data_IF_360227535335
#
_entry.id   IF_360227535335
#
_cell.length_a   1.000
_cell.length_b   1.000
_cell.length_c   1.000
_cell.angle_alpha   90.00
_cell.angle_beta   90.00
_cell.angle_gamma   90.00
#
_symmetry.space_group_name_H-M   'P 1'
#
loop_
_entity.id
_entity.type
_entity.pdbx_description
1 polymer ?
#
# COMPACT_ATOMS: atom_id res chain seq x y z
N UNK A 1 -67.54 -41.89 41.14
CA UNK A 1 -69.02 -43.15 40.98
C UNK A 1 -68.56 -44.36 42.05
N UNK A 2 -67.06 -44.58 42.43
CA UNK A 2 -66.78 -45.32 43.60
C UNK A 2 -67.70 -45.08 44.71
N UNK A 3 -67.24 -44.34 45.57
CA UNK A 3 -67.87 -43.98 46.43
C UNK A 3 -68.93 -44.10 46.68
N UNK A 4 -70.11 -44.07 45.73
CA UNK A 4 -71.36 -44.18 46.14
C UNK A 4 -71.90 -45.71 46.07
N UNK A 5 -71.22 -46.24 45.50
CA UNK A 5 -71.41 -48.16 45.70
C UNK A 5 -71.06 -48.58 46.91
N UNK A 6 -69.93 -47.98 47.54
CA UNK A 6 -69.14 -48.31 48.93
C UNK A 6 -70.30 -48.01 50.06
N UNK A 7 -71.18 -46.81 49.84
CA UNK A 7 -72.04 -46.62 51.05
C UNK A 7 -73.18 -47.89 50.80
N UNK A 8 -73.51 -48.02 49.64
CA UNK A 8 -74.71 -48.87 49.64
C UNK A 8 -74.72 -50.40 50.04
N UNK A 9 -73.43 -50.84 49.81
CA UNK A 9 -73.09 -52.08 50.59
C UNK A 9 -73.31 -52.28 51.85
N UNK A 10 -72.80 -51.00 52.41
CA UNK A 10 -72.49 -51.05 54.19
C UNK A 10 -74.53 -51.44 54.31
N UNK A 11 -75.15 -50.90 54.15
CA UNK A 11 -76.21 -50.66 54.08
C UNK A 11 -77.39 -51.65 54.40
N UNK A 12 -76.63 -52.74 53.42
CA UNK A 12 -78.23 -54.04 53.21
C UNK A 12 -77.10 -55.03 54.15
N UNK A 13 -76.13 -54.82 54.99
CA UNK A 13 -75.81 -55.89 55.85
C UNK A 13 -76.03 -55.56 57.01
N UNK A 14 -76.36 -54.11 57.91
CA UNK A 14 -77.59 -53.61 59.08
C UNK A 14 -78.92 -54.28 58.94
N UNK A 15 -79.30 -55.16 58.40
CA UNK A 15 -81.08 -55.11 58.18
C UNK A 15 -82.09 -56.42 58.49
N UNK A 16 -81.06 -57.36 58.71
CA UNK A 16 -81.33 -58.67 59.03
C UNK A 16 -80.86 -59.05 60.48
N UNK A 17 -81.42 -58.91 61.57
CA UNK A 17 -81.41 -59.30 62.90
C UNK A 17 -81.41 -60.56 63.05
N UNK A 18 -80.60 -60.98 63.53
CA UNK A 18 -80.88 -62.63 64.97
C UNK A 18 -82.49 -63.52 64.47
N UNK A 19 -81.53 -64.48 64.30
CA UNK A 19 -81.80 -65.72 64.54
C UNK A 19 -81.66 -66.93 63.78
N UNK A 20 -81.00 -67.65 64.86
CA UNK A 20 -80.03 -69.25 64.42
C UNK A 20 -78.77 -69.09 63.95
N UNK A 21 -77.46 -69.01 64.80
CA UNK A 21 -76.17 -69.32 65.36
C UNK A 21 -76.42 -71.00 65.66
N UNK A 22 -75.71 -71.16 64.60
CA UNK A 22 -75.01 -72.84 64.78
C UNK A 22 -74.84 -73.17 63.37
N UNK A 23 -74.59 -73.64 63.05
CA UNK A 23 -73.61 -74.45 61.51
C UNK A 23 -73.10 -73.48 60.67
N UNK A 24 -71.86 -72.50 60.63
CA UNK A 24 -71.44 -71.90 59.36
C UNK A 24 -70.00 -72.76 59.58
N UNK A 25 -69.90 -73.49 59.09
CA UNK A 25 -68.76 -74.17 58.48
C UNK A 25 -67.33 -73.66 58.88
N UNK A 26 -66.42 -74.31 59.44
CA UNK A 26 -64.89 -73.94 59.09
C UNK A 26 -64.24 -73.64 57.89
N UNK A 27 -64.99 -73.58 57.06
CA UNK A 27 -64.32 -73.66 55.34
C UNK A 27 -64.99 -72.05 55.01
N UNK A 28 -66.24 -71.60 55.35
CA UNK A 28 -66.17 -70.47 54.88
C UNK A 28 -65.24 -69.30 55.72
N UNK A 29 -64.94 -69.34 57.29
CA UNK A 29 -64.24 -68.39 57.73
C UNK A 29 -62.60 -68.32 57.01
N UNK A 30 -62.07 -69.61 56.57
CA UNK A 30 -61.14 -69.90 55.49
C UNK A 30 -60.80 -69.16 54.36
N UNK A 31 -62.16 -68.97 53.98
CA UNK A 31 -62.43 -68.20 52.50
C UNK A 31 -62.42 -66.99 53.05
N UNK A 32 -63.16 -66.49 53.60
CA UNK A 32 -63.25 -65.21 53.72
C UNK A 32 -61.65 -64.29 54.27
N UNK A 33 -60.90 -65.36 54.99
CA UNK A 33 -59.61 -65.27 55.15
C UNK A 33 -58.68 -65.11 53.94
N UNK A 34 -58.97 -65.54 53.17
CA UNK A 34 -58.12 -65.80 51.78
C UNK A 34 -58.42 -64.66 50.90
N UNK A 35 -59.89 -64.01 50.95
CA UNK A 35 -60.30 -63.31 49.84
C UNK A 35 -59.55 -61.86 50.89
N UNK A 36 -59.83 -61.83 52.34
CA UNK A 36 -59.25 -60.38 52.85
C UNK A 36 -57.53 -60.55 52.62
N UNK A 37 -57.16 -61.65 52.93
CA UNK A 37 -55.54 -61.42 52.52
C UNK A 37 -55.15 -61.38 51.29
N UNK A 38 -56.27 -61.84 49.65
CA UNK A 38 -55.81 -61.25 48.37
C UNK A 38 -56.07 -59.42 48.32
N UNK A 39 -57.27 -59.49 48.82
CA UNK A 39 -57.44 -58.22 49.12
C UNK A 39 -56.25 -57.00 49.59
N UNK A 40 -55.87 -57.35 50.54
CA UNK A 40 -54.66 -56.66 51.48
C UNK A 40 -53.40 -56.50 50.54
N UNK A 41 -53.23 -57.80 49.79
CA UNK A 41 -52.00 -58.13 48.75
C UNK A 41 -52.21 -57.11 47.28
N UNK A 42 -53.53 -57.05 47.06
CA UNK A 42 -53.79 -56.25 45.94
C UNK A 42 -54.07 -54.62 46.14
N UNK A 43 -54.38 -54.32 47.48
CA UNK A 43 -54.09 -53.26 48.05
C UNK A 43 -52.68 -52.46 48.50
N UNK A 44 -51.80 -54.04 48.62
CA UNK A 44 -50.22 -53.62 48.66
C UNK A 44 -49.85 -53.49 47.35
N UNK A 45 -50.01 -54.01 46.20
CA UNK A 45 -49.44 -54.27 44.87
C UNK A 45 -49.93 -52.59 44.27
N UNK A 46 -50.99 -52.15 44.56
CA UNK A 46 -51.64 -50.84 44.32
C UNK A 46 -51.02 -49.90 44.86
N UNK A 47 -50.36 -49.99 46.19
CA UNK A 47 -50.03 -48.96 46.58
C UNK A 47 -48.43 -49.18 45.98
N UNK A 48 -47.62 -49.99 45.89
CA UNK A 48 -46.80 -50.12 45.28
C UNK A 48 -46.14 -49.43 43.91
N UNK A 49 -47.37 -49.63 43.42
CA UNK A 49 -47.27 -49.33 41.78
C UNK A 49 -47.63 -47.77 42.09
N UNK A 50 -48.40 -47.24 42.78
CA UNK A 50 -48.54 -45.60 42.70
C UNK A 50 -47.43 -45.02 43.78
N UNK A 51 -46.50 -46.17 44.17
CA UNK A 51 -45.08 -45.07 44.76
C UNK A 51 -43.97 -45.21 43.88
N UNK A 52 -44.13 -46.50 43.17
CA UNK A 52 -43.01 -46.10 41.70
C UNK A 52 -43.17 -45.36 41.05
N UNK A 53 -44.86 -44.98 40.56
CA UNK A 53 -45.57 -44.05 39.57
C UNK A 53 -44.73 -42.57 40.53
N UNK A 54 -44.67 -42.04 41.41
CA UNK A 54 -44.25 -40.74 41.91
C UNK A 54 -43.05 -41.28 41.77
N UNK A 55 -42.31 -41.99 42.32
CA UNK A 55 -40.62 -42.49 42.29
C UNK A 55 -40.12 -41.79 40.66
N UNK A 56 -40.87 -42.69 39.92
CA UNK A 56 -40.56 -41.94 38.14
C UNK A 56 -40.93 -40.96 38.22
N UNK A 57 -42.00 -40.49 38.72
CA UNK A 57 -42.27 -38.34 38.12
C UNK A 57 -41.30 -37.96 38.56
N UNK A 58 -40.52 -38.10 40.43
CA UNK A 58 -40.10 -37.13 40.58
C UNK A 58 -38.43 -37.36 40.52
N UNK A 59 -38.08 -38.32 40.02
CA UNK A 59 -36.44 -38.85 38.77
C UNK A 59 -36.86 -37.92 37.88
N UNK A 60 -38.11 -38.13 37.09
CA UNK A 60 -38.56 -36.90 35.67
C UNK A 60 -38.22 -35.41 36.27
N UNK A 61 -38.79 -35.27 37.32
CA UNK A 61 -38.49 -33.62 37.48
C UNK A 61 -37.27 -33.21 37.64
N UNK A 62 -36.53 -34.33 38.84
CA UNK A 62 -35.63 -33.97 39.21
C UNK A 62 -34.52 -33.87 37.87
N UNK A 63 -34.19 -34.41 37.12
CA UNK A 63 -33.62 -34.71 35.60
C UNK A 63 -33.76 -33.38 35.03
N UNK A 64 -34.96 -32.97 34.83
CA UNK A 64 -35.61 -31.53 34.26
C UNK A 64 -34.89 -30.56 34.60
N UNK A 65 -35.01 -30.25 35.87
CA UNK A 65 -34.43 -29.66 37.03
C UNK A 65 -32.74 -29.11 36.41
N UNK A 66 -32.40 -30.81 36.44
CA UNK A 66 -31.05 -30.77 36.57
C UNK A 66 -30.42 -30.11 34.76
N UNK A 67 -31.12 -31.18 33.38
CA UNK A 67 -31.00 -30.19 32.64
C UNK A 67 -31.33 -28.92 32.09
N UNK A 68 -32.23 -28.47 32.81
CA UNK A 68 -32.37 -27.02 32.39
C UNK A 68 -30.98 -26.41 33.46
N UNK A 69 -30.63 -26.53 34.37
CA UNK A 69 -29.44 -25.94 35.42
C UNK A 69 -28.51 -26.30 34.41
N UNK A 70 -27.88 -26.89 33.39
CA UNK A 70 -26.75 -27.49 32.92
C UNK A 70 -27.04 -26.34 31.05
N UNK A 71 -28.43 -26.31 30.82
CA UNK A 71 -28.79 -25.29 29.93
C UNK A 71 -28.41 -23.79 29.80
N UNK A 72 -28.75 -23.57 31.80
CA UNK A 72 -28.71 -22.18 32.07
C UNK A 72 -26.85 -22.21 31.89
N UNK A 73 -26.37 -22.65 32.42
CA UNK A 73 -25.07 -22.28 32.96
C UNK A 73 -24.26 -22.56 31.38
N UNK A 74 -24.74 -23.18 30.90
CA UNK A 74 -24.13 -23.37 28.98
C UNK A 74 -24.17 -22.27 28.26
N UNK A 75 -25.99 -21.33 28.80
CA UNK A 75 -26.17 -20.13 28.29
C UNK A 75 -25.42 -19.12 28.59
N UNK A 76 -25.00 -18.89 29.78
CA UNK A 76 -24.24 -18.30 30.21
C UNK A 76 -22.36 -18.00 30.08
N UNK A 77 -21.82 -19.01 29.46
CA UNK A 77 -20.74 -19.39 28.75
C UNK A 77 -20.67 -19.04 28.00
N UNK A 78 -21.68 -19.20 26.88
CA UNK A 78 -21.98 -18.74 25.56
C UNK A 78 -22.40 -16.44 25.82
N UNK A 79 -23.13 -16.47 26.64
CA UNK A 79 -23.33 -14.98 26.35
C UNK A 79 -21.31 -14.36 27.50
N UNK A 80 -20.34 -15.04 27.85
CA UNK A 80 -19.81 -14.77 28.09
C UNK A 80 -18.43 -14.26 26.72
N UNK A 81 -18.40 -15.62 25.88
CA UNK A 81 -17.70 -15.41 24.94
C UNK A 81 -18.19 -14.58 23.70
N UNK A 82 -19.42 -14.20 23.79
CA UNK A 82 -20.27 -13.22 22.77
C UNK A 82 -20.04 -12.19 23.13
N UNK A 83 -19.81 -11.86 24.22
CA UNK A 83 -18.94 -10.19 25.34
C UNK A 83 -17.50 -10.26 24.92
N UNK A 84 -16.89 -11.53 25.04
CA UNK A 84 -15.34 -11.43 24.70
C UNK A 84 -15.00 -10.71 23.26
N UNK A 85 -16.47 -11.37 22.16
CA UNK A 85 -15.93 -10.93 20.92
C UNK A 85 -16.04 -9.68 20.43
N UNK A 86 -17.59 -9.47 20.89
CA UNK A 86 -17.74 -8.00 20.98
C UNK A 86 -17.05 -6.90 21.22
N UNK A 87 -16.14 -7.20 22.74
CA UNK A 87 -14.98 -6.10 23.24
C UNK A 87 -13.93 -5.95 21.79
N UNK A 88 -13.94 -7.15 21.71
CA UNK A 88 -12.83 -6.93 20.61
C UNK A 88 -12.85 -6.31 18.79
N UNK A 89 -14.32 -6.37 18.75
CA UNK A 89 -14.77 -5.86 17.54
C UNK A 89 -15.07 -4.63 17.83
N UNK A 90 -15.69 -4.20 18.56
CA UNK A 90 -15.81 -2.58 19.17
C UNK A 90 -15.39 -1.95 18.32
N UNK A 91 -13.97 -1.41 18.41
CA UNK A 91 -13.47 -0.66 17.70
C UNK A 91 -12.86 -0.55 16.44
N UNK A 92 -13.20 -2.18 15.79
CA UNK A 92 -13.07 -2.60 14.91
C UNK A 92 -13.48 -1.56 13.12
N UNK A 93 -12.39 -0.76 12.78
CA UNK A 93 -12.55 0.19 11.50
C UNK A 93 -13.24 -0.72 10.52
N UNK A 94 -13.55 -1.61 9.85
CA UNK A 94 -13.70 -2.17 9.01
C UNK A 94 -15.51 -2.78 9.27
N UNK A 95 -16.19 -2.92 10.58
CA UNK A 95 -16.81 -3.24 11.22
C UNK A 95 -17.87 -1.67 10.97
N UNK A 96 -17.48 -0.37 11.46
CA UNK A 96 -17.73 0.66 11.07
C UNK A 96 -17.66 1.27 10.03
N UNK A 97 -17.07 1.02 9.07
CA UNK A 97 -17.30 1.16 7.60
C UNK A 97 -18.37 0.10 6.82
N UNK A 98 -18.90 -1.05 7.43
CA UNK A 98 -20.33 -1.85 7.15
C UNK A 98 -21.40 -1.27 7.56
N UNK A 99 -21.01 -0.51 8.59
CA UNK A 99 -22.26 0.39 8.69
C UNK A 99 -22.78 1.05 8.17
N UNK A 100 -21.61 2.05 7.44
CA UNK A 100 -22.13 3.36 5.87
C UNK A 100 -22.36 2.20 5.23
N UNK A 101 -21.46 1.29 4.73
CA UNK A 101 -22.06 0.47 3.28
C UNK A 101 -23.81 0.01 3.56
N UNK A 102 -24.10 -0.16 5.19
CA UNK A 102 -25.96 -0.65 4.87
C UNK A 102 -26.18 0.99 5.06
N UNK A 103 -26.04 1.62 5.19
CA UNK A 103 -26.67 2.76 5.09
C UNK A 103 -26.42 3.36 3.75
N UNK A 104 -25.55 3.42 3.17
CA UNK A 104 -25.96 3.03 1.61
C UNK A 104 -26.56 2.70 0.73
N UNK A 105 -26.83 1.29 1.43
CA UNK A 105 -27.75 0.58 0.82
C UNK A 105 -29.03 0.87 1.12
N UNK A 106 -29.69 1.38 2.12
CA UNK A 106 -30.73 1.75 2.89
C UNK A 106 -31.04 3.31 1.80
N UNK A 107 -30.26 4.23 2.09
CA UNK A 107 -30.61 5.32 1.24
C UNK A 107 -30.94 5.05 -0.35
N UNK A 108 -30.36 4.37 -0.77
CA UNK A 108 -30.08 3.79 -2.47
C UNK A 108 -31.94 3.76 -2.68
N UNK A 109 -31.99 2.40 -1.44
CA UNK A 109 -33.26 1.82 -1.60
C UNK A 109 -34.63 2.78 -1.46
N UNK A 110 -34.43 3.44 -0.62
CA UNK A 110 -35.43 4.86 0.27
C UNK A 110 -35.62 5.41 -1.27
N UNK A 111 -34.54 6.00 -1.97
CA UNK A 111 -34.37 6.75 -3.27
C UNK A 111 -35.10 6.50 -4.37
N UNK A 112 -34.74 5.33 -4.07
CA UNK A 112 -35.40 4.06 -5.37
C UNK A 112 -37.20 4.42 -5.56
N UNK A 113 -37.28 4.08 -4.00
CA UNK A 113 -39.13 4.33 -3.79
C UNK A 113 -39.56 5.40 -3.95
N UNK A 114 -38.67 6.84 -3.59
CA UNK A 114 -38.83 7.92 -3.73
C UNK A 114 -39.47 8.41 -4.98
N UNK A 115 -38.49 8.01 -6.21
CA UNK A 115 -38.36 8.58 -7.09
C UNK A 115 -39.77 7.78 -8.05
N UNK A 116 -39.96 6.25 -7.87
CA UNK A 116 -41.14 5.64 -8.29
C UNK A 116 -42.64 6.52 -7.96
N UNK A 117 -42.41 6.93 -6.47
CA UNK A 117 -43.45 7.59 -5.63
C UNK A 117 -43.74 8.96 -6.78
N UNK A 118 -42.83 9.72 -6.81
CA UNK A 118 -42.95 11.20 -7.55
C UNK A 118 -43.34 10.54 -9.32
N UNK A 119 -42.83 9.20 -10.00
CA UNK A 119 -43.26 8.96 -10.97
C UNK A 119 -44.87 8.86 -11.13
N UNK A 120 -45.26 8.23 -10.20
CA UNK A 120 -47.01 8.00 -9.89
C UNK A 120 -47.45 9.21 -9.65
N UNK A 121 -46.95 10.18 -9.19
CA UNK A 121 -47.65 11.17 -8.60
C UNK A 121 -47.39 12.34 -9.41
N UNK A 122 -46.85 12.17 -10.42
CA UNK A 122 -46.45 13.71 -11.79
C UNK A 122 -47.48 14.88 -11.60
N UNK A 123 -49.07 13.94 -11.75
CA UNK A 123 -50.44 14.29 -12.43
C UNK A 123 -51.52 14.73 -11.43
N UNK A 124 -50.83 14.83 -9.89
CA UNK A 124 -52.15 15.05 -8.77
C UNK A 124 -51.78 16.31 -7.71
N UNK A 125 -50.66 16.78 -8.04
CA UNK A 125 -50.53 18.27 -6.97
C UNK A 125 -48.96 18.72 -6.14
N UNK A 126 -48.96 20.07 -7.11
CA UNK A 126 -47.75 21.07 -6.57
C UNK A 126 -46.92 20.83 -5.50
N UNK A 127 -47.88 21.01 -4.67
CA UNK A 127 -46.77 21.06 -3.23
C UNK A 127 -46.51 19.82 -2.71
N UNK A 128 -46.78 18.81 -2.96
CA UNK A 128 -46.88 17.13 -2.94
C UNK A 128 -45.60 16.75 -3.84
N UNK A 129 -45.46 17.11 -4.81
CA UNK A 129 -44.16 17.13 -5.59
C UNK A 129 -43.24 17.52 -5.40
N UNK A 130 -43.24 18.61 -5.09
CA UNK A 130 -42.09 19.88 -4.13
C UNK A 130 -41.32 18.91 -3.47
N UNK A 131 -42.25 18.90 -2.63
CA UNK A 131 -41.69 18.30 -0.95
C UNK A 131 -41.19 16.69 -1.53
N UNK A 132 -41.43 15.98 -2.34
CA UNK A 132 -41.04 14.71 -2.94
C UNK A 132 -39.70 15.21 -3.51
N UNK A 133 -39.31 16.30 -4.51
CA UNK A 133 -38.02 17.02 -5.14
C UNK A 133 -36.84 17.11 -3.98
N UNK A 134 -37.80 17.70 -3.49
CA UNK A 134 -36.61 18.61 -1.57
C UNK A 134 -36.28 17.12 -0.95
N UNK A 135 -37.03 15.80 -0.56
CA UNK A 135 -36.83 14.75 -0.07
C UNK A 135 -35.58 13.81 -1.21
N UNK A 136 -36.02 13.58 -2.11
CA UNK A 136 -35.08 13.38 -3.26
C UNK A 136 -33.92 14.07 -3.50
N UNK A 137 -33.31 15.41 -3.34
CA UNK A 137 -32.62 16.02 -3.63
C UNK A 137 -31.45 15.65 -2.54
N UNK A 138 -32.33 15.77 -1.20
CA UNK A 138 -31.30 15.32 0.11
C UNK A 138 -31.07 14.37 0.57
N UNK A 139 -31.80 13.26 0.06
CA UNK A 139 -30.88 11.84 -0.36
C UNK A 139 -30.30 11.52 -1.23
N UNK A 140 -29.91 12.48 -2.42
CA UNK A 140 -28.71 12.17 -3.77
C UNK A 140 -27.73 12.61 -3.12
N UNK A 141 -27.60 13.73 -2.41
CA UNK A 141 -26.89 14.62 -1.60
C UNK A 141 -25.99 13.87 -0.44
N UNK A 142 -27.10 12.78 0.02
CA UNK A 142 -26.38 11.83 1.40
C UNK A 142 -25.71 10.87 0.99
N UNK A 143 -25.99 10.08 -0.06
CA UNK A 143 -25.68 9.11 -1.06
C UNK A 143 -24.43 9.64 -1.64
N UNK A 144 -23.87 10.73 -2.59
CA UNK A 144 -22.60 10.87 -2.85
C UNK A 144 -21.77 11.21 -1.63
N UNK A 145 -22.29 11.89 -0.09
CA UNK A 145 -21.70 11.32 0.77
C UNK A 145 -20.73 10.18 1.06
N UNK A 146 -21.23 9.60 0.81
CA UNK A 146 -21.21 7.99 1.45
C UNK A 146 -21.12 6.90 0.28
N UNK A 147 -20.85 7.89 -1.18
CA UNK A 147 -20.83 7.23 -2.71
C UNK A 147 -19.74 5.95 -2.44
N UNK A 148 -18.27 6.27 -1.89
CA UNK A 148 -17.39 5.10 -1.85
C UNK A 148 -17.63 3.91 -1.44
N UNK A 149 -18.27 3.95 -0.73
CA UNK A 149 -19.66 2.38 -0.30
C UNK A 149 -20.27 1.71 -1.33
N UNK A 150 -20.64 1.98 -2.29
CA UNK A 150 -21.21 1.98 -3.43
C UNK A 150 -20.39 0.63 -3.87
N UNK A 151 -21.14 -0.97 -3.61
CA UNK A 151 -20.60 -2.11 -4.25
C UNK A 151 -19.79 -2.55 -3.13
N UNK A 152 -19.28 -2.04 -2.32
CA UNK A 152 -18.03 -2.42 -1.38
C UNK A 152 -18.72 -2.57 0.14
N UNK A 153 -18.14 -3.15 1.18
CA UNK A 153 -18.18 -2.81 2.82
C UNK A 153 -17.09 -2.10 3.35
N UNK A 154 -16.32 -2.52 2.34
CA UNK A 154 -15.00 -1.52 3.07
C UNK A 154 -14.39 -0.02 1.75
N UNK A 155 -15.73 -0.10 0.89
CA UNK A 155 -15.46 1.33 -0.26
C UNK A 155 -14.35 1.21 -0.81
N UNK A 156 -13.54 2.47 -0.44
CA UNK A 156 -12.29 2.73 -1.32
C UNK A 156 -11.66 1.51 -0.92
N UNK A 157 -11.20 0.87 0.13
CA UNK A 157 -10.09 0.50 0.44
C UNK A 157 -10.10 -1.04 -0.26
N UNK A 158 -10.87 -1.45 -1.01
CA UNK A 158 -11.14 -2.64 -2.35
C UNK A 158 -9.69 -2.27 -3.49
N UNK A 159 -9.37 -1.44 -3.66
CA UNK A 159 -8.23 -0.83 -4.64
C UNK A 159 -7.34 -0.57 -3.56
N UNK A 160 -6.30 -1.33 -4.46
CA UNK A 160 -4.67 -0.90 -4.11
C UNK A 160 -4.31 0.23 -4.35
N UNK A 161 -3.45 1.00 -3.70
CA UNK A 161 -2.78 2.19 -4.20
C UNK A 161 -2.33 2.19 -5.76
N UNK A 162 -2.30 2.90 -6.27
CA UNK A 162 -1.95 3.07 -8.01
C UNK A 162 -0.08 3.10 -8.04
N UNK A 163 0.45 2.18 -8.55
CA UNK A 163 1.56 1.76 -8.75
C UNK A 163 2.49 2.95 -9.89
N UNK A 164 2.84 4.18 -9.56
CA UNK A 164 3.43 5.38 -9.72
C UNK A 164 4.19 4.68 -11.05
N UNK A 165 4.24 5.38 -12.14
CA UNK A 165 4.76 5.08 -12.68
C UNK A 165 6.55 5.47 -13.26
N UNK A 166 7.44 4.64 -12.64
CA UNK A 166 9.10 4.77 -12.47
C UNK A 166 9.98 5.75 -13.77
N UNK A 167 10.37 6.25 -13.62
CA UNK A 167 11.20 7.43 -14.79
C UNK A 167 12.56 6.52 -14.88
N UNK A 168 12.90 6.29 -15.80
CA UNK A 168 14.30 5.08 -16.18
C UNK A 168 15.33 6.20 -15.51
N UNK A 169 16.51 5.59 -15.05
CA UNK A 169 17.19 6.74 -14.07
C UNK A 169 18.61 6.49 -14.83
N UNK A 170 18.63 7.72 -15.40
CA UNK A 170 19.76 8.37 -15.96
C UNK A 170 21.04 8.44 -15.57
N UNK A 171 21.10 8.76 -14.12
CA UNK A 171 22.21 9.70 -13.82
C UNK A 171 22.32 9.28 -12.20
N UNK A 172 23.60 8.92 -11.17
CA UNK A 172 23.75 8.14 -10.01
C UNK A 172 22.71 9.59 -9.24
N UNK A 173 22.18 10.76 -9.07
CA UNK A 173 21.12 11.01 -7.98
C UNK A 173 19.60 10.70 -7.99
N UNK A 174 19.60 9.96 -9.24
CA UNK A 174 18.39 8.88 -9.67
C UNK A 174 18.17 7.48 -8.64
N UNK A 175 19.09 7.05 -8.29
CA UNK A 175 19.31 5.80 -7.31
C UNK A 175 19.16 6.46 -6.11
N UNK A 176 19.14 7.24 -5.18
CA UNK A 176 18.17 8.22 -3.85
C UNK A 176 16.84 7.84 -4.08
N UNK A 177 15.93 8.84 -5.35
CA UNK A 177 14.90 9.05 -5.32
C UNK A 177 14.31 7.43 -6.00
N UNK A 178 14.86 6.14 -6.38
CA UNK A 178 15.01 4.83 -6.54
C UNK A 178 14.55 4.29 -5.42
N UNK A 179 15.51 4.35 -4.22
CA UNK A 179 15.43 3.67 -3.01
C UNK A 179 14.20 4.80 -2.15
N UNK A 180 13.77 5.60 -2.14
CA UNK A 180 13.11 6.01 -1.84
C UNK A 180 11.28 5.58 -2.30
N UNK A 181 11.11 5.59 -3.70
CA UNK A 181 10.39 4.87 -4.24
C UNK A 181 10.22 3.42 -4.31
N UNK A 182 11.43 2.39 -3.73
CA UNK A 182 11.50 1.23 -3.46
C UNK A 182 10.61 0.86 -2.21
N UNK A 183 11.11 1.81 -1.33
CA UNK A 183 10.70 2.32 -0.17
C UNK A 183 8.70 2.17 -0.04
N UNK A 184 8.64 3.02 -0.97
CA UNK A 184 7.20 3.55 -0.78
C UNK A 184 6.65 2.27 -1.62
N UNK A 185 6.74 2.02 -2.47
CA UNK A 185 6.33 0.70 -3.00
C UNK A 185 5.95 -0.91 -1.91
N UNK A 186 7.24 -0.73 -1.11
CA UNK A 186 7.12 -2.13 -0.43
C UNK A 186 5.82 -1.77 0.80
N UNK A 187 5.92 -0.48 1.73
CA UNK A 187 5.10 0.25 2.36
C UNK A 187 3.87 -0.36 1.85
N UNK A 188 3.45 0.20 0.86
CA UNK A 188 2.08 0.16 0.03
C UNK A 188 1.75 -1.50 0.09
N UNK A 189 2.34 -2.31 -0.43
CA UNK A 189 2.57 -3.77 -0.53
C UNK A 189 2.14 -4.18 0.82
N UNK A 190 2.80 -3.96 1.86
CA UNK A 190 2.85 -4.29 3.26
C UNK A 190 1.43 -4.17 3.79
N UNK A 191 0.96 -2.72 3.87
CA UNK A 191 -0.06 -2.42 3.94
C UNK A 191 -1.83 -3.18 3.52
N UNK A 192 -1.51 -3.01 2.46
CA UNK A 192 -2.24 -3.88 1.47
C UNK A 192 -2.49 -5.48 2.12
N UNK A 193 -1.07 -5.99 2.39
CA UNK A 193 -1.39 -7.33 2.85
C UNK A 193 -1.78 -7.39 4.26
N UNK A 194 -1.73 -6.05 5.11
CA UNK A 194 -1.93 -6.27 6.37
C UNK A 194 -3.70 -6.24 6.56
N UNK A 195 -4.18 -4.93 5.22
CA UNK A 195 -5.70 -5.52 5.39
C UNK A 195 -6.16 -6.51 5.07
N UNK A 196 -5.69 -7.57 3.91
CA UNK A 196 -6.31 -8.68 3.69
C UNK A 196 -6.21 -9.28 5.17
N UNK A 197 -5.56 -9.63 5.83
CA UNK A 197 -5.11 -10.35 6.98
C UNK A 197 -6.12 -9.76 8.21
N UNK A 198 -6.55 -8.30 8.06
CA UNK A 198 -7.20 -8.00 9.53
C UNK A 198 -8.36 -8.16 8.51
N UNK A 199 -9.42 -8.54 7.41
CA UNK A 199 -10.51 -9.27 6.67
C UNK A 199 -10.94 -10.43 7.11
N UNK A 200 -9.76 -11.16 6.87
CA UNK A 200 -9.32 -12.88 7.12
C UNK A 200 -9.97 -12.90 8.94
N UNK A 201 -9.49 -12.15 9.55
CA UNK A 201 -9.36 -12.35 10.60
C UNK A 201 -10.58 -11.67 11.35
N UNK A 202 -11.25 -10.93 10.82
CA UNK A 202 -12.77 -10.36 11.39
C UNK A 202 -13.56 -11.15 10.65
N UNK A 203 -13.75 -11.98 9.17
CA UNK A 203 -13.95 -13.13 8.90
C UNK A 203 -14.92 -14.16 9.73
N UNK A 204 -13.29 -15.18 10.28
CA UNK A 204 -12.93 -15.41 11.19
C UNK A 204 -14.06 -15.26 12.59
N UNK A 205 -13.72 -14.13 12.89
CA UNK A 205 -14.27 -13.87 14.24
C UNK A 205 -16.08 -13.97 14.09
N UNK A 206 -16.12 -13.31 12.99
CA UNK A 206 -17.99 -13.12 12.81
C UNK A 206 -18.53 -14.67 12.50
N UNK A 207 -17.65 -15.85 11.64
CA UNK A 207 -18.26 -16.80 11.95
C UNK A 207 -18.01 -17.93 13.34
N UNK A 208 -17.02 -17.50 14.47
CA UNK A 208 -17.19 -17.89 15.82
C UNK A 208 -18.38 -17.06 16.21
N UNK A 209 -18.65 -16.15 16.23
CA UNK A 209 -19.81 -15.31 17.01
C UNK A 209 -21.27 -15.63 15.92
N UNK A 210 -21.13 -16.80 15.00
CA UNK A 210 -22.34 -16.44 14.07
C UNK A 210 -22.54 -18.30 14.12
N UNK A 211 -21.03 -18.67 15.01
CA UNK A 211 -21.69 -20.18 15.98
C UNK A 211 -22.42 -20.69 16.83
N UNK A 212 -22.00 -19.29 17.62
CA UNK A 212 -22.78 -19.43 19.12
C UNK A 212 -23.62 -19.03 19.12
N UNK A 213 -23.89 -18.34 18.21
CA UNK A 213 -25.63 -17.55 18.23
C UNK A 213 -26.33 -18.91 18.24
N UNK A 214 -25.85 -19.81 17.16
CA UNK A 214 -26.72 -20.63 16.47
C UNK A 214 -26.74 -22.25 17.66
N UNK A 215 -25.57 -22.26 18.29
CA UNK A 215 -25.66 -22.67 19.59
C UNK A 215 -26.86 -22.39 20.96
N UNK A 216 -26.75 -20.97 20.68
CA UNK A 216 -27.73 -20.42 21.94
C UNK A 216 -29.18 -20.61 21.53
N UNK A 217 -29.59 -20.69 19.96
CA UNK A 217 -30.41 -20.84 19.66
C UNK A 217 -31.05 -22.25 19.57
N UNK A 218 -30.49 -23.13 19.31
CA UNK A 218 -30.68 -24.17 19.70
C UNK A 218 -31.18 -24.49 21.61
N UNK A 219 -30.36 -24.12 21.85
CA UNK A 219 -30.90 -24.15 23.96
C UNK A 219 -31.85 -23.07 24.36
N UNK A 220 -32.22 -22.50 23.35
CA UNK A 220 -32.75 -21.04 24.00
C UNK A 220 -33.83 -20.58 22.55
N UNK A 221 -34.52 -21.17 21.98
CA UNK A 221 -35.14 -20.50 20.83
C UNK A 221 -35.61 -19.14 20.78
N UNK A 222 -35.04 -18.16 21.09
CA UNK A 222 -35.43 -17.05 20.71
C UNK A 222 -35.86 -16.17 19.42
N UNK A 223 -36.73 -15.13 18.91
CA UNK A 223 -36.43 -14.84 18.29
C UNK A 223 -35.79 -13.34 17.66
N UNK A 224 -35.10 -13.14 18.77
CA UNK A 224 -34.07 -12.31 18.61
C UNK A 224 -32.69 -12.62 18.34
N UNK A 225 -32.22 -13.65 18.84
CA UNK A 225 -31.07 -14.90 18.34
C UNK A 225 -31.38 -15.17 16.20
N UNK A 226 -32.16 -15.60 16.45
CA UNK A 226 -32.75 -15.54 14.90
C UNK A 226 -32.55 -14.24 13.98
N UNK A 227 -32.77 -13.04 14.39
CA UNK A 227 -32.44 -11.89 13.55
C UNK A 227 -31.27 -11.86 13.71
N UNK A 228 -30.40 -12.21 14.85
CA UNK A 228 -29.10 -11.71 14.89
C UNK A 228 -27.51 -12.57 14.05
N UNK A 229 -28.94 -13.82 14.20
CA UNK A 229 -28.24 -15.18 13.02
C UNK A 229 -28.35 -14.74 11.89
N UNK A 230 -29.60 -14.23 11.57
CA UNK A 230 -29.69 -13.86 9.61
C UNK A 230 -28.95 -12.54 9.65
N UNK A 231 -28.58 -11.54 10.24
CA UNK A 231 -27.95 -10.60 9.99
C UNK A 231 -26.35 -10.77 10.22
N UNK A 232 -25.97 -11.43 10.94
CA UNK A 232 -24.13 -12.32 11.12
C UNK A 232 -23.95 -12.87 9.82
N UNK A 233 -24.65 -13.97 9.18
CA UNK A 233 -24.41 -14.97 8.24
C UNK A 233 -24.27 -13.98 6.85
N UNK A 234 -25.57 -12.92 7.06
CA UNK A 234 -25.32 -11.63 6.03
C UNK A 234 -23.79 -10.98 5.36
N UNK A 235 -23.55 -11.01 6.90
CA UNK A 235 -22.56 -9.45 7.22
C UNK A 235 -20.83 -10.49 6.84
N UNK A 236 -21.01 -11.67 7.23
CA UNK A 236 -20.25 -12.95 7.15
C UNK A 236 -20.27 -12.97 5.58
N UNK A 237 -20.93 -13.14 4.87
CA UNK A 237 -21.11 -13.30 3.20
C UNK A 237 -20.55 -12.53 2.81
N UNK A 238 -20.97 -11.12 3.02
CA UNK A 238 -20.91 -9.87 2.59
C UNK A 238 -19.04 -9.62 2.72
N UNK A 239 -18.40 -10.07 3.78
CA UNK A 239 -16.57 -9.95 4.21
C UNK A 239 -16.31 -11.16 3.42
N UNK A 240 -16.81 -12.42 3.22
CA UNK A 240 -15.73 -13.05 2.81
C UNK A 240 -15.70 -12.87 1.15
N UNK A 241 -16.92 -11.88 0.44
CA UNK A 241 -16.99 -11.86 -1.05
C UNK A 241 -15.84 -10.72 -1.04
N UNK A 242 -15.31 -9.78 -0.37
CA UNK A 242 -14.67 -8.72 0.02
C UNK A 242 -13.19 -9.28 0.21
N UNK A 243 -13.35 -10.62 0.79
CA UNK A 243 -11.74 -11.50 1.00
C UNK A 243 -11.31 -11.71 0.04
N UNK A 244 -12.25 -12.69 -0.70
CA UNK A 244 -12.01 -12.88 -2.12
C UNK A 244 -11.14 -12.03 -2.76
N UNK A 245 -12.20 -10.91 -3.10
CA UNK A 245 -11.32 -9.67 -4.13
C UNK A 245 -10.33 -9.26 -3.52
N UNK A 246 -9.87 -9.07 -2.25
CA UNK A 246 -8.54 -8.50 -1.43
C UNK A 246 -7.65 -9.43 -1.66
N UNK A 247 -7.99 -10.36 -1.50
CA UNK A 247 -6.94 -11.63 -1.32
C UNK A 247 -6.18 -11.90 -3.31
N UNK A 248 -7.09 -11.88 -3.77
CA UNK A 248 -6.33 -12.15 -5.45
C UNK A 248 -6.12 -11.17 -5.71
N UNK A 249 -6.51 -10.06 -5.01
CA UNK A 249 -6.18 -8.44 -6.02
C UNK A 249 -4.83 -8.32 -5.07
N UNK A 250 -4.50 -8.72 -3.87
CA UNK A 250 -3.37 -8.64 -3.00
C UNK A 250 -2.06 -9.25 -3.55
N UNK A 251 -2.78 -10.71 -4.40
CA UNK A 251 -1.56 -11.60 -5.16
C UNK A 251 -1.18 -10.49 -6.59
N UNK A 252 -1.89 -10.12 -7.20
CA UNK A 252 -1.67 -9.57 -8.48
C UNK A 252 -0.92 -8.19 -8.15
N UNK A 253 -1.53 -7.80 -7.25
CA UNK A 253 -0.79 -6.30 -7.13
C UNK A 253 0.97 -6.71 -6.64
N UNK A 254 0.64 -7.60 -5.03
CA UNK A 254 2.11 -7.60 -4.77
C UNK A 254 3.28 -8.33 -5.81
N UNK A 255 2.82 -9.25 -6.89
CA UNK A 255 3.66 -9.70 -8.18
C UNK A 255 4.04 -8.63 -8.65
N UNK A 256 3.24 -7.46 -9.18
CA UNK A 256 3.05 -6.17 -9.92
C UNK A 256 4.34 -5.31 -9.72
N UNK A 257 3.97 -5.37 -7.73
CA UNK A 257 5.09 -4.36 -7.55
C UNK A 257 6.63 -4.94 -7.25
N UNK A 258 6.82 -6.16 -7.42
CA UNK A 258 7.74 -7.17 -7.22
C UNK A 258 8.64 -6.87 -8.60
N UNK A 259 7.47 -6.85 -9.56
CA UNK A 259 8.35 -6.48 -10.94
C UNK A 259 8.93 -5.50 -11.28
N UNK A 260 8.00 -4.25 -10.64
CA UNK A 260 8.82 -3.09 -10.76
C UNK A 260 9.93 -2.63 -10.11
N UNK A 261 9.92 -3.50 -8.67
CA UNK A 261 11.36 -3.48 -7.64
C UNK A 261 12.28 -4.06 -8.37
N UNK A 262 12.13 -5.57 -8.99
CA UNK A 262 13.31 -5.62 -9.17
C UNK A 262 13.64 -5.21 -11.00
N UNK A 263 12.98 -4.47 -11.73
CA UNK A 263 13.47 -3.42 -12.73
C UNK A 263 14.27 -1.96 -12.28
N UNK A 264 13.62 -1.84 -10.72
CA UNK A 264 14.61 -0.35 -10.77
C UNK A 264 15.58 -0.99 -10.13
N UNK A 265 15.94 -2.22 -9.53
CA UNK A 265 17.07 -2.51 -8.86
C UNK A 265 18.25 -3.27 -10.13
N UNK A 266 17.65 -3.39 -11.26
CA UNK A 266 18.45 -3.78 -12.41
C UNK A 266 19.21 -2.31 -13.45
N UNK A 267 18.15 -1.23 -12.82
CA UNK A 267 18.73 0.03 -13.19
C UNK A 267 19.36 0.37 -12.25
N UNK A 268 19.61 0.22 -11.37
CA UNK A 268 20.56 0.76 -10.30
C UNK A 268 21.58 0.09 -10.43
N UNK A 269 21.70 -1.37 -10.80
CA UNK A 269 23.07 -2.02 -10.68
C UNK A 269 23.41 -1.54 -12.03
N UNK A 270 22.71 -1.39 -13.13
CA UNK A 270 23.34 -1.09 -14.50
C UNK A 270 24.08 0.34 -14.48
N UNK A 271 23.60 1.13 -13.72
CA UNK A 271 24.10 3.03 -12.81
C UNK A 271 25.61 2.34 -11.88
N UNK A 272 25.28 1.49 -10.90
CA UNK A 272 26.74 0.94 -10.21
C UNK A 272 27.49 0.77 -11.23
N UNK A 273 27.27 -0.22 -12.07
CA UNK A 273 28.22 -0.42 -12.65
C UNK A 273 28.53 0.39 -13.80
N UNK A 274 28.49 1.39 -14.44
CA UNK A 274 28.86 2.77 -15.38
C UNK A 274 29.45 3.57 -14.25
N UNK A 275 28.92 3.42 -13.12
CA UNK A 275 29.76 4.62 -11.72
C UNK A 275 31.01 3.65 -11.57
N UNK A 276 31.09 2.11 -11.84
CA UNK A 276 32.27 1.86 -11.11
C UNK A 276 33.73 1.98 -12.66
N UNK A 277 33.37 1.85 -13.20
CA UNK A 277 33.92 2.06 -15.24
C UNK A 277 34.31 3.58 -14.70
N UNK A 278 33.66 4.25 -14.76
CA UNK A 278 33.89 5.80 -14.71
C UNK A 278 35.42 5.61 -13.81
N UNK A 279 34.92 5.70 -12.30
CA UNK A 279 36.12 5.13 -11.30
C UNK A 279 37.35 5.08 -11.64
N UNK A 280 37.00 3.56 -12.34
CA UNK A 280 38.29 2.70 -12.73
C UNK A 280 38.75 3.79 -13.99
N UNK A 281 38.61 4.47 -14.79
CA UNK A 281 39.31 5.01 -15.70
C UNK A 281 39.56 6.25 -15.45
N UNK A 282 38.83 6.82 -14.22
CA UNK A 282 39.52 8.33 -13.72
C UNK A 282 40.69 7.88 -12.80
N UNK A 283 40.46 6.80 -12.13
CA UNK A 283 42.45 5.91 -11.57
C UNK A 283 42.92 5.73 -12.42
N UNK A 284 42.94 4.77 -13.81
CA UNK A 284 43.91 4.96 -14.83
C UNK A 284 44.79 5.97 -14.93
N UNK A 285 43.57 7.01 -15.28
CA UNK A 285 44.18 8.73 -15.91
C UNK A 285 45.12 9.21 -14.78
N UNK A 286 44.69 9.20 -13.76
CA UNK A 286 45.66 9.38 -12.29
C UNK A 286 46.67 8.77 -12.19
N UNK A 287 46.58 7.24 -12.54
CA UNK A 287 48.01 6.57 -12.38
C UNK A 287 49.13 7.03 -13.45
N UNK A 288 48.53 6.86 -14.87
CA UNK A 288 49.29 7.75 -15.81
C UNK A 288 49.79 9.04 -15.59
N UNK A 289 49.28 9.97 -15.41
CA UNK A 289 49.22 11.21 -14.83
C UNK A 289 50.62 11.33 -14.18
N UNK A 290 50.37 10.88 -12.84
CA UNK A 290 51.58 10.18 -11.75
C UNK A 290 52.86 9.76 -12.27
N UNK A 291 52.88 8.54 -13.34
CA UNK A 291 53.77 8.02 -14.11
C UNK A 291 54.43 9.29 -14.69
N UNK A 292 53.92 9.77 -15.64
CA UNK A 292 54.26 10.71 -16.32
C UNK A 292 55.13 12.22 -16.16
N UNK A 293 54.89 12.42 -14.81
CA UNK A 293 55.21 13.36 -13.58
C UNK A 293 57.09 12.92 -13.14
N UNK A 294 56.63 11.23 -12.63
CA UNK A 294 57.55 10.48 -12.31
C UNK A 294 58.42 10.85 -13.19
N UNK A 295 58.57 10.11 -14.53
CA UNK A 295 59.52 10.22 -16.05
C UNK A 295 59.69 11.53 -15.85
N UNK A 296 58.77 12.39 -16.11
CA UNK A 296 59.63 14.20 -16.00
C UNK A 296 59.90 14.63 -14.60
N UNK A 297 60.26 14.47 -13.98
CA UNK A 297 60.85 14.76 -12.71
C UNK A 297 62.61 14.04 -12.77
N UNK A 298 62.64 12.82 -13.37
CA UNK A 298 64.12 12.46 -13.68
C UNK A 298 64.54 13.28 -14.67
N UNK A 299 63.80 13.51 -15.71
CA UNK A 299 64.62 14.50 -16.76
C UNK A 299 64.67 15.86 -16.52
N UNK A 300 63.89 16.89 -15.69
CA UNK A 300 63.86 18.03 -15.54
C UNK A 300 64.38 18.44 -14.23
N UNK A 301 65.27 17.32 -13.41
CA UNK A 301 65.35 17.96 -11.81
C UNK A 301 65.70 18.97 -11.82
N UNK A 302 66.48 20.19 -12.64
CA UNK A 302 67.11 21.09 -12.10
C UNK A 302 66.74 22.48 -13.02
N UNK A 303 65.89 22.61 -13.22
CA UNK A 303 64.95 24.06 -14.31
C UNK A 303 63.67 24.12 -14.09
N UNK A 304 63.61 25.73 -13.40
CA UNK A 304 62.15 26.29 -13.35
C UNK A 304 61.17 25.91 -14.24
N UNK A 305 61.53 25.19 -15.46
CA UNK A 305 60.60 24.25 -16.56
C UNK A 305 59.72 23.41 -15.61
N UNK A 306 60.36 22.94 -14.66
CA UNK A 306 59.03 21.56 -13.97
C UNK A 306 58.34 22.09 -13.18
N UNK A 307 58.21 23.24 -13.01
CA UNK A 307 57.06 23.99 -12.68
C UNK A 307 55.95 23.96 -13.28
N UNK A 308 56.68 24.80 -14.27
CA UNK A 308 55.24 25.13 -15.65
C UNK A 308 54.32 23.51 -16.22
N UNK A 309 55.65 22.89 -16.23
CA UNK A 309 55.09 21.78 -17.08
C UNK A 309 54.36 20.72 -16.03
N UNK A 310 54.12 20.46 -14.70
CA UNK A 310 53.26 19.94 -13.50
C UNK A 310 52.18 20.66 -13.56
N UNK A 311 52.53 21.85 -13.64
CA UNK A 311 50.99 22.64 -13.29
C UNK A 311 50.18 22.49 -14.78
N UNK A 312 50.74 22.17 -16.10
CA UNK A 312 50.29 21.97 -17.42
C UNK A 312 49.50 20.60 -17.35
N UNK A 313 50.09 19.36 -17.05
CA UNK A 313 49.78 18.10 -16.56
C UNK A 313 48.35 18.13 -15.78
N UNK A 314 48.53 19.02 -14.52
CA UNK A 314 47.62 18.84 -13.46
C UNK A 314 46.50 19.26 -14.51
N UNK A 315 46.49 20.38 -15.39
CA UNK A 315 45.25 20.96 -15.32
C UNK A 315 44.56 19.69 -16.86
N UNK A 316 45.77 19.50 -17.37
CA UNK A 316 45.24 18.22 -18.63
C UNK A 316 44.82 17.61 -17.85
N UNK A 317 44.76 16.66 -16.44
CA UNK A 317 44.49 15.37 -16.05
C UNK A 317 42.91 16.74 -15.93
N UNK A 318 42.57 17.14 -15.13
CA UNK A 318 41.18 17.56 -14.61
C UNK A 318 40.60 17.89 -15.89
N UNK A 319 41.37 18.17 -17.01
CA UNK A 319 40.46 18.90 -18.18
C UNK A 319 39.97 17.18 -18.52
N UNK A 320 40.73 16.51 -18.44
CA UNK A 320 40.24 14.97 -19.48
C UNK A 320 39.38 14.64 -18.00
N UNK A 321 39.34 14.31 -16.97
CA UNK A 321 38.09 14.38 -15.89
C UNK A 321 36.53 14.93 -15.67
N UNK A 322 37.35 16.22 -16.43
CA UNK A 322 35.73 16.63 -16.57
C UNK A 322 35.16 16.12 -17.71
N UNK A 323 36.29 15.68 -18.93
CA UNK A 323 35.71 14.99 -20.60
C UNK A 323 34.74 14.41 -19.99
N UNK A 324 35.19 13.26 -18.90
CA UNK A 324 35.03 11.62 -19.02
C UNK A 324 33.54 11.87 -18.20
N UNK A 325 33.80 12.99 -17.23
CA UNK A 325 32.23 12.80 -16.70
C UNK A 325 31.20 13.02 -17.56
N UNK A 326 31.19 14.11 -18.58
CA UNK A 326 30.84 14.91 -19.33
C UNK A 326 30.03 14.04 -20.35
N UNK A 327 30.63 13.49 -20.72
CA UNK A 327 30.55 12.00 -21.85
C UNK A 327 30.10 10.64 -21.78
N UNK A 328 30.17 10.28 -20.05
CA UNK A 328 29.71 9.11 -19.53
C UNK A 328 27.97 9.12 -19.05
N UNK A 329 27.61 10.39 -19.05
CA UNK A 329 26.35 11.15 -18.92
C UNK A 329 25.47 11.62 -19.72
N UNK A 330 25.74 11.91 -20.92
CA UNK A 330 25.42 11.94 -22.35
C UNK A 330 24.84 10.62 -22.97
N UNK A 331 23.72 10.39 -22.56
CA UNK A 331 22.53 8.81 -23.24
C UNK A 331 22.53 8.77 -24.69
N UNK A 332 22.32 10.36 -25.15
CA UNK A 332 21.79 10.89 -26.14
C UNK A 332 23.05 11.42 -27.39
N UNK A 333 23.55 10.82 -28.27
CA UNK A 333 24.86 10.80 -28.97
C UNK A 333 24.02 12.35 -30.09
N UNK A 334 23.01 12.31 -30.32
CA UNK A 334 22.55 14.20 -31.16
C UNK A 334 23.11 14.75 -30.17
N UNK A 335 22.63 15.20 -28.55
CA UNK A 335 23.02 16.32 -27.98
C UNK A 335 24.10 16.39 -27.94
N UNK A 336 25.19 15.09 -27.92
CA UNK A 336 26.80 15.30 -27.86
C UNK A 336 27.01 16.26 -29.30
N UNK A 337 26.43 15.52 -30.79
CA UNK A 337 26.92 16.28 -31.39
C UNK A 337 26.30 17.63 -31.59
N UNK A 338 25.26 17.73 -31.19
CA UNK A 338 24.89 19.99 -30.72
C UNK A 338 25.99 20.19 -30.21
N UNK A 339 25.98 19.51 -28.91
CA UNK A 339 27.36 20.32 -27.99
C UNK A 339 28.17 21.30 -28.24
N UNK A 340 28.81 19.46 -29.16
CA UNK A 340 30.57 20.00 -29.25
C UNK A 340 29.88 20.70 -30.77
N UNK A 341 29.07 20.83 -31.65
CA UNK A 341 28.74 21.72 -32.76
C UNK A 341 29.13 23.53 -32.20
N UNK A 342 28.00 23.77 -31.56
CA UNK A 342 27.73 24.55 -30.64
C UNK A 342 29.22 24.73 -29.59
N UNK A 343 30.17 24.23 -29.16
CA UNK A 343 31.54 24.55 -28.64
C UNK A 343 32.11 24.85 -30.06
N UNK A 344 32.37 24.13 -30.81
CA UNK A 344 33.52 23.96 -32.05
C UNK A 344 32.98 25.58 -32.57
N UNK A 345 32.13 25.96 -33.02
CA UNK A 345 31.98 27.24 -33.55
C UNK A 345 32.23 28.21 -32.78
N UNK A 346 31.79 28.48 -31.02
CA UNK A 346 32.43 29.51 -30.22
C UNK A 346 34.02 29.50 -30.43
N UNK A 347 34.42 28.08 -30.18
CA UNK A 347 35.90 28.16 -30.09
C UNK A 347 37.08 28.75 -31.66
N UNK A 348 35.88 28.49 -32.69
CA UNK A 348 36.34 29.08 -34.33
C UNK A 348 36.57 30.50 -34.60
N UNK A 349 34.98 31.02 -33.31
CA UNK A 349 34.96 32.69 -33.51
C UNK A 349 36.27 32.90 -32.20
N UNK A 350 36.58 32.15 -31.41
CA UNK A 350 37.46 32.86 -29.97
C UNK A 350 38.71 32.93 -30.71
N UNK A 351 39.29 31.88 -31.95
CA UNK A 351 40.22 31.39 -32.23
C UNK A 351 40.95 32.22 -34.01
N UNK A 352 39.61 33.55 -34.02
CA UNK A 352 39.75 33.85 -35.43
C UNK A 352 41.10 34.36 -35.48
N UNK A 353 41.46 35.41 -34.42
CA UNK A 353 42.64 36.28 -34.67
C UNK A 353 43.88 35.12 -34.47
N UNK A 354 44.08 34.29 -33.79
CA UNK A 354 44.78 33.47 -34.27
C UNK A 354 45.08 32.28 -35.88
N UNK A 355 43.81 32.17 -36.39
CA UNK A 355 44.64 31.37 -37.40
C UNK A 355 44.26 32.77 -38.36
N UNK A 356 44.14 34.42 -38.41
CA UNK A 356 44.43 35.11 -39.25
C UNK A 356 46.02 35.20 -39.21
N UNK A 357 46.45 35.28 -37.64
CA UNK A 357 48.16 35.27 -37.83
C UNK A 357 48.84 34.69 -38.45
N UNK A 358 48.35 33.05 -38.36
CA UNK A 358 49.09 31.80 -38.78
C UNK A 358 49.15 32.29 -40.53
N UNK A 359 48.10 32.25 -40.84
CA UNK A 359 47.27 32.89 -42.73
C UNK A 359 48.40 33.73 -42.65
N UNK A 360 48.81 34.94 -42.04
CA UNK A 360 49.25 36.14 -42.24
C UNK A 360 50.86 35.60 -42.91
N UNK A 361 51.32 34.90 -41.53
CA UNK A 361 52.54 34.36 -41.60
C UNK A 361 52.97 33.54 -42.38
N UNK A 362 52.44 32.54 -43.01
CA UNK A 362 52.16 31.77 -44.20
C UNK A 362 52.28 32.11 -45.12
N UNK A 363 51.10 33.48 -45.81
CA UNK A 363 51.53 34.27 -46.61
C UNK A 363 52.72 35.05 -47.22
N UNK A 364 53.34 35.65 -46.38
CA UNK A 364 54.22 36.41 -45.81
C UNK A 364 55.65 36.13 -45.92
N UNK A 365 55.77 34.51 -45.61
CA UNK A 365 56.90 33.56 -45.84
C UNK A 365 56.88 33.33 -47.24
N UNK A 366 55.88 32.38 -47.70
CA UNK A 366 55.29 31.83 -48.87
C UNK A 366 55.58 32.87 -50.35
N UNK A 367 55.34 34.16 -49.84
CA UNK A 367 55.41 35.60 -51.32
C UNK A 367 56.36 35.63 -50.97
N UNK A 368 57.46 35.68 -50.05
CA UNK A 368 58.68 36.76 -49.27
C UNK A 368 58.48 37.77 -49.54
N UNK A 369 57.04 38.65 -49.62
CA UNK A 369 56.50 39.80 -49.62
C UNK A 369 57.27 41.01 -48.49
N UNK A 370 57.39 40.35 -47.66
CA UNK A 370 58.37 41.24 -45.94
C UNK A 370 59.31 39.93 -45.75
N UNK A 371 60.87 40.77 -45.95
CA UNK A 371 61.59 39.98 -45.61
C UNK A 371 62.61 40.90 -44.24
N UNK A 372 63.55 39.83 -43.72
CA UNK A 372 64.15 40.36 -42.73
C UNK A 372 64.92 41.31 -42.97
N UNK A 373 65.31 42.67 -42.92
CA UNK A 373 66.09 43.89 -43.23
C UNK A 373 65.12 44.29 -43.87
N UNK A 374 63.62 44.57 -44.07
CA UNK A 374 62.84 45.28 -45.06
C UNK A 374 62.60 46.15 -44.13
N UNK A 375 61.98 48.08 -44.65
CA UNK A 375 61.91 49.00 -44.33
C UNK A 375 59.94 48.76 -44.24
N UNK A 376 59.63 48.45 -42.86
CA UNK A 376 58.08 48.59 -43.27
C UNK A 376 57.26 49.87 -42.73
N UNK A 377 56.37 50.09 -42.68
CA UNK A 377 55.62 51.34 -42.38
C UNK A 377 53.84 50.67 -41.74
N UNK A 378 53.65 50.35 -40.93
CA UNK A 378 52.44 50.05 -39.73
C UNK A 378 51.76 51.14 -39.23
N UNK A 379 50.46 50.79 -39.76
CA UNK A 379 49.51 51.55 -39.08
C UNK A 379 48.67 50.97 -37.67
N UNK A 380 48.38 51.10 -37.07
CA UNK A 380 48.02 50.20 -35.40
C UNK A 380 47.19 51.51 -35.23
N UNK A 381 45.47 51.61 -35.60
CA UNK A 381 44.82 52.47 -34.79
C UNK A 381 45.41 54.04 -35.03
N UNK A 382 45.93 55.02 -34.29
CA UNK A 382 46.27 56.16 -34.53
C UNK A 382 47.63 56.64 -34.01
N UNK A 383 48.33 55.39 -34.25
CA UNK A 383 49.89 55.23 -34.24
C UNK A 383 50.35 54.63 -35.88
N UNK A 384 51.25 55.78 -36.47
CA UNK A 384 51.87 54.90 -37.19
C UNK A 384 53.66 54.99 -36.92
N UNK A 385 53.83 53.52 -37.11
CA UNK A 385 55.44 53.01 -36.36
C UNK A 385 56.12 52.52 -38.02
N UNK A 386 57.31 53.46 -38.39
CA UNK A 386 58.40 52.72 -39.18
C UNK A 386 59.54 52.33 -38.60
N UNK A 387 60.26 50.95 -39.32
CA UNK A 387 60.83 50.43 -38.88
C UNK A 387 61.43 49.48 -40.09
N UNK A 388 62.65 48.91 -39.20
CA UNK A 388 63.37 47.92 -40.04
C UNK A 388 62.83 46.30 -39.41
N UNK A 389 62.70 45.33 -40.26
CA UNK A 389 62.17 44.02 -40.04
C UNK A 389 63.29 43.55 -38.81
N UNK A 390 63.60 43.10 -38.34
CA UNK A 390 64.42 42.10 -37.09
C UNK A 390 64.00 40.79 -37.19
N UNK A 391 62.95 40.34 -37.15
CA UNK A 391 62.26 39.12 -37.14
C UNK A 391 60.65 38.88 -37.41
N UNK A 392 60.50 37.53 -38.16
CA UNK A 392 58.85 37.38 -38.20
C UNK A 392 58.80 36.16 -38.00
N UNK A 393 58.48 35.78 -36.80
CA UNK A 393 57.50 34.66 -36.18
C UNK A 393 56.07 34.80 -36.47
N UNK A 394 55.63 33.70 -35.87
CA UNK A 394 54.62 33.06 -36.51
C UNK A 394 53.45 34.25 -36.21
N UNK A 395 53.21 34.90 -35.01
CA UNK A 395 51.85 35.65 -34.40
C UNK A 395 53.15 37.18 -34.23
N UNK A 396 54.25 37.09 -34.43
CA UNK A 396 54.79 38.55 -34.50
C UNK A 396 55.49 39.56 -35.58
N UNK A 397 55.57 40.14 -35.98
CA UNK A 397 56.44 40.96 -36.39
C UNK A 397 57.57 41.79 -36.13
N UNK A 398 58.99 41.44 -35.14
CA UNK A 398 59.86 42.11 -35.00
C UNK A 398 60.08 43.38 -35.23
N UNK A 399 60.33 44.73 -35.50
CA UNK A 399 60.24 45.78 -36.14
C UNK A 399 61.71 46.35 -35.11
N UNK A 400 62.41 47.05 -35.37
CA UNK A 400 63.62 48.33 -34.80
C UNK A 400 62.67 49.53 -35.73
N UNK A 401 62.33 50.20 -34.39
CA UNK A 401 61.39 51.18 -34.75
C UNK A 401 62.58 53.03 -35.38
N UNK A 402 62.25 53.20 -35.99
CA UNK A 402 63.12 54.57 -36.33
C UNK A 402 62.52 56.05 -35.98
N UNK A 403 63.05 56.34 -34.51
CA UNK A 403 63.05 57.35 -33.80
C UNK A 403 63.13 58.82 -34.69
N UNK A 404 63.48 58.48 -35.85
CA UNK A 404 64.05 59.96 -36.58
C UNK A 404 62.76 60.46 -37.16
N UNK A 405 61.58 60.06 -37.19
CA UNK A 405 60.46 60.52 -37.44
C UNK A 405 59.67 61.18 -36.66
N UNK A 406 59.27 60.63 -35.08
CA UNK A 406 58.14 60.85 -34.31
C UNK A 406 58.35 61.83 -33.61
N UNK A 407 59.58 61.95 -32.82
CA UNK A 407 60.41 62.42 -31.61
C UNK A 407 61.64 62.56 -31.41
N UNK A 408 62.07 63.51 -30.35
CA UNK A 408 62.78 63.88 -29.83
C UNK A 408 63.40 63.07 -28.75
N UNK A 409 62.72 62.27 -28.20
CA UNK A 409 63.52 61.26 -26.85
C UNK A 409 63.88 60.07 -27.05
N UNK A 410 64.98 59.80 -27.04
CA UNK A 410 65.97 58.64 -26.96
C UNK A 410 65.52 57.14 -26.48
N UNK A 411 64.13 57.20 -26.57
CA UNK A 411 63.63 55.97 -25.73
C UNK A 411 63.91 54.75 -27.11
N UNK A 412 64.34 53.64 -26.95
CA UNK A 412 64.33 52.37 -28.09
C UNK A 412 63.14 51.50 -27.48
N UNK A 413 62.44 51.98 -28.26
CA UNK A 413 60.92 51.00 -27.91
C UNK A 413 61.04 49.45 -28.85
N UNK A 414 60.65 48.50 -28.30
CA UNK A 414 60.33 47.22 -29.50
C UNK A 414 59.68 47.39 -29.30
N UNK A 415 58.52 47.60 -30.71
CA UNK A 415 56.83 47.54 -30.37
C UNK A 415 56.75 46.09 -30.95
N UNK A 416 55.56 45.30 -29.96
CA UNK A 416 55.16 43.91 -30.75
C UNK A 416 53.57 44.33 -31.27
N UNK A 417 53.81 44.24 -32.53
CA UNK A 417 52.52 43.87 -33.61
C UNK A 417 52.30 42.78 -33.66
#
# INVERSE_FOLDING_TARGET
MIKKIALILLFVCFSFGEENIDLIDKKDKAEVKKIEQNIIKEKEEEALKIEEEKRIQEIGEQKTKELDMQNIAQINILFEKISAIDLELKDNILLKRYSNYLSYSKISTELEILRDSLKKKSNTNDEQVYQLHNKIRVKENELELIGEYKGSPIGGLINPPEIEKYENITNPFGIINSLSHIKKLENNKKSFKTLDKEIDTLTTKLEDELVIYLELFNLDPKPEYKDRITFLDKQKKDFSMVLDIVSTTEEVYTRKIEQVILEIKNQISQQGQKLLIIFIIIVILSVVAFLVKLALKKYFSQNENYYMTNKIINFTLVFLIVMVLLFSYIDNVSYLVTILGFASAGIAIALKDWFMSIFGWMVIVTSGSIQVGDRIKVNKGNMETVGDVLDISLFKITIREDITYTSYTTNRRSGRI
#
